data_IF_011735725425
#
_entry.id   IF_011735725425
#
_cell.length_a   1.000
_cell.length_b   1.000
_cell.length_c   1.000
_cell.angle_alpha   90.00
_cell.angle_beta   90.00
_cell.angle_gamma   90.00
#
_symmetry.space_group_name_H-M   'P 1'
#
loop_
_entity.id
_entity.type
_entity.pdbx_description
1 polymer ?
#
# COMPACT_ATOMS: atom_id res chain seq x y z
N UNK A 1 8.96 10.27 14.04
CA UNK A 1 8.32 9.86 14.98
C UNK A 1 8.87 7.99 13.89
N UNK A 2 9.19 7.32 14.84
CA UNK A 2 9.33 5.42 14.30
C UNK A 2 8.65 4.89 15.18
N UNK A 3 7.89 5.47 16.28
CA UNK A 3 7.58 4.97 17.46
C UNK A 3 6.45 3.70 17.73
N UNK A 4 5.62 4.00 16.35
CA UNK A 4 4.38 2.67 16.41
C UNK A 4 5.10 1.54 15.88
N UNK A 5 6.49 1.26 15.69
CA UNK A 5 7.22 0.48 15.55
C UNK A 5 6.30 -1.01 13.96
N UNK A 6 5.88 -0.15 13.18
CA UNK A 6 4.92 -0.84 12.08
C UNK A 6 5.87 -1.88 11.37
N UNK A 7 5.24 -3.50 11.36
CA UNK A 7 5.76 -4.56 10.69
C UNK A 7 5.63 -4.31 9.17
N UNK A 8 4.62 -3.87 8.70
CA UNK A 8 4.00 -4.15 7.24
C UNK A 8 2.52 -2.93 7.59
N UNK A 9 2.59 -2.24 5.73
CA UNK A 9 1.60 -1.44 5.18
C UNK A 9 1.03 -2.19 4.39
N UNK A 10 -0.55 -2.61 4.67
CA UNK A 10 -0.93 -3.41 3.43
C UNK A 10 -2.40 -1.64 2.89
N UNK A 11 -2.16 -1.40 1.56
CA UNK A 11 -3.16 -0.61 0.90
C UNK A 11 -4.18 -1.05 0.23
N UNK A 12 -5.58 -0.93 0.38
CA UNK A 12 -6.41 -1.53 -0.30
C UNK A 12 -7.18 -0.56 -1.30
N UNK A 13 -7.15 -0.89 -2.42
CA UNK A 13 -7.70 0.06 -3.40
C UNK A 13 -8.76 -1.27 -4.58
N UNK A 14 -9.89 -0.11 -4.44
CA UNK A 14 -10.71 -0.65 -5.43
C UNK A 14 -10.33 -0.50 -6.67
N UNK A 15 -11.16 -1.04 -7.65
CA UNK A 15 -10.54 -1.68 -9.39
C UNK A 15 -10.83 0.26 -10.03
N UNK A 16 -11.41 0.85 -9.08
CA UNK A 16 -12.07 2.46 -9.79
C UNK A 16 -10.46 3.04 -9.56
N UNK A 17 -10.43 3.71 -10.59
CA UNK A 17 -8.67 4.49 -10.47
C UNK A 17 -8.30 5.76 -9.58
N UNK A 18 -9.95 5.87 -8.94
CA UNK A 18 -9.61 7.09 -8.28
C UNK A 18 -8.68 7.78 -7.27
N UNK A 19 -8.09 6.08 -6.69
CA UNK A 19 -7.28 5.90 -5.25
C UNK A 19 -6.08 5.47 -5.53
N UNK A 20 -5.46 5.66 -6.85
CA UNK A 20 -4.12 5.26 -7.63
C UNK A 20 -2.97 6.24 -6.44
N UNK A 21 -3.23 7.40 -6.38
CA UNK A 21 -2.56 8.03 -5.99
C UNK A 21 -2.13 7.94 -4.11
N UNK A 22 -3.40 7.13 -3.21
CA UNK A 22 -3.16 6.98 -2.03
C UNK A 22 -2.10 5.84 -2.02
N UNK A 23 -2.04 4.89 -3.47
CA UNK A 23 -0.35 4.04 -3.09
C UNK A 23 0.48 4.93 -3.14
N UNK A 24 0.80 5.69 -4.45
CA UNK A 24 1.37 6.84 -4.32
C UNK A 24 2.16 7.11 -3.32
N UNK A 25 1.65 7.68 -2.19
CA UNK A 25 1.36 8.08 -1.14
C UNK A 25 2.44 7.23 0.06
N UNK A 26 1.42 6.25 -0.47
CA UNK A 26 2.37 4.98 0.95
C UNK A 26 3.58 4.70 0.39
N UNK A 27 3.99 4.47 -0.77
CA UNK A 27 5.15 3.96 -1.39
C UNK A 27 6.07 5.15 -0.69
N UNK A 28 5.94 6.34 -1.15
CA UNK A 28 6.56 7.31 -0.57
C UNK A 28 6.87 8.03 0.79
N UNK A 29 5.78 7.37 1.60
CA UNK A 29 5.91 7.05 3.15
C UNK A 29 6.87 6.16 3.69
N UNK A 30 6.97 5.61 3.21
CA UNK A 30 7.79 3.92 3.38
C UNK A 30 9.26 4.04 2.79
N UNK A 31 9.53 4.95 1.86
CA UNK A 31 10.71 5.28 1.33
C UNK A 31 11.15 6.42 2.39
N UNK A 32 10.23 7.05 2.67
CA UNK A 32 11.34 8.29 3.77
C UNK A 32 11.60 7.94 5.36
N UNK A 33 10.54 6.35 5.13
CA UNK A 33 10.77 5.58 6.79
C UNK A 33 12.21 5.14 6.88
N UNK A 34 12.96 4.75 8.20
CA UNK A 34 13.58 4.64 8.36
C UNK A 34 14.01 3.42 8.23
N UNK A 35 12.93 2.66 8.50
CA UNK A 35 12.64 0.88 8.65
C UNK A 35 12.71 0.82 7.10
N UNK A 36 12.77 -0.55 6.59
CA UNK A 36 12.48 -1.52 5.42
C UNK A 36 10.93 -2.06 6.30
N UNK A 37 10.00 -1.23 5.85
CA UNK A 37 8.39 -1.44 5.78
C UNK A 37 7.76 -2.28 4.63
N UNK A 38 7.66 -3.32 4.58
CA UNK A 38 6.99 -4.14 3.18
C UNK A 38 5.79 -3.49 3.10
N UNK A 39 5.60 -2.90 1.89
CA UNK A 39 4.40 -2.38 1.00
C UNK A 39 3.47 -3.31 0.30
N UNK A 40 2.60 -3.64 0.74
CA UNK A 40 1.35 -4.34 -0.09
C UNK A 40 0.75 -3.42 -0.58
N UNK A 41 -0.09 -3.63 -1.79
CA UNK A 41 -1.19 -3.03 -2.47
C UNK A 41 -2.06 -4.16 -3.23
N UNK A 42 -3.45 -4.14 -2.62
CA UNK A 42 -4.06 -5.06 -2.93
C UNK A 42 -5.36 -4.44 -4.01
N UNK A 43 -5.60 -4.59 -5.11
CA UNK A 43 -6.83 -4.18 -5.98
C UNK A 43 -8.07 -4.99 -6.20
N UNK A 44 -9.30 -4.82 -5.07
CA UNK A 44 -10.15 -5.01 -5.27
C UNK A 44 -11.13 -4.86 -6.08
N UNK A 45 -12.11 -5.62 -6.87
CA UNK A 45 -12.67 -5.35 -7.69
C UNK A 45 -14.25 -5.16 -7.07
N UNK A 46 -15.55 -4.18 -7.45
CA UNK A 46 -17.04 -3.89 -6.68
C UNK A 46 -17.16 -5.10 -6.61
N UNK A 47 -17.38 -6.40 -6.82
CA UNK A 47 -17.77 -7.41 -6.24
C UNK A 47 -17.10 -8.08 -5.52
N UNK A 48 -15.84 -7.08 -5.24
CA UNK A 48 -15.22 -8.19 -3.72
C UNK A 48 -13.79 -9.18 -3.89
N UNK A 49 -14.25 -8.84 -5.48
CA UNK A 49 -12.70 -10.16 -5.93
C UNK A 49 -11.33 -9.58 -5.60
N UNK A 50 -10.73 -9.94 -5.09
CA UNK A 50 -9.01 -9.67 -5.24
C UNK A 50 -8.68 -9.72 -7.17
N UNK A 51 -8.47 -8.70 -7.67
CA UNK A 51 -7.87 -8.38 -8.91
C UNK A 51 -6.55 -8.64 -9.08
N UNK A 52 -5.85 -8.25 -8.53
CA UNK A 52 -4.13 -8.01 -7.94
C UNK A 52 -3.60 -7.54 -6.98
N UNK A 53 -2.51 -8.05 -6.34
CA UNK A 53 -1.75 -8.07 -5.11
C UNK A 53 -0.39 -7.89 -5.99
N UNK A 54 -0.28 -6.10 -5.55
CA UNK A 54 1.19 -6.31 -5.70
C UNK A 54 2.64 -5.91 -4.59
N UNK A 55 3.07 -6.51 -4.34
CA UNK A 55 4.37 -6.21 -3.05
C UNK A 55 5.51 -4.66 -3.79
N UNK A 56 5.21 -3.95 -3.34
CA UNK A 56 5.79 -2.83 -3.64
C UNK A 56 6.97 -2.72 -2.73
N UNK A 57 8.53 -2.92 -2.84
CA UNK A 57 8.93 -3.00 -2.63
C UNK A 57 10.19 -1.84 -2.58
N UNK A 58 9.60 -0.79 -1.86
CA UNK A 58 10.62 0.77 -1.44
C UNK A 58 11.80 0.59 -1.30
#
# INVERSE_FOLDING_TARGET
>A
CEDAKINSLTVIIMQVPCCRGLAGLAAQAVKESSRKVPLKVVVVSLQGAVLQEDWVAA
#
